data_IF_708008354070
#
_entry.id   IF_708008354070
#
_cell.length_a   1.000
_cell.length_b   1.000
_cell.length_c   1.000
_cell.angle_alpha   90.00
_cell.angle_beta   90.00
_cell.angle_gamma   90.00
#
_symmetry.space_group_name_H-M   'P 1'
#
loop_
_entity.id
_entity.type
_entity.pdbx_description
1 polymer ?
#
# COMPACT_ATOMS: atom_id res chain seq x y z
N UNK A 1 -29.67 14.22 27.06
CA UNK A 1 -29.63 14.15 25.08
C UNK A 1 -28.77 13.15 24.67
N UNK A 2 -28.91 12.16 24.23
CA UNK A 2 -28.25 11.50 23.58
C UNK A 2 -27.67 11.33 22.10
N UNK A 3 -26.37 11.16 22.24
CA UNK A 3 -25.85 11.06 20.63
C UNK A 3 -24.35 10.16 20.83
N UNK A 4 -24.55 8.98 20.64
CA UNK A 4 -23.18 8.14 20.59
C UNK A 4 -23.26 8.20 19.47
N UNK A 5 -21.99 8.23 18.41
CA UNK A 5 -21.56 7.76 17.19
C UNK A 5 -20.19 7.48 16.78
N UNK A 6 -19.95 5.83 17.31
CA UNK A 6 -18.86 5.30 16.91
C UNK A 6 -18.83 3.70 16.75
N UNK A 7 -20.04 3.64 16.10
CA UNK A 7 -20.50 2.12 15.77
C UNK A 7 -20.05 1.57 14.40
N UNK A 8 -19.70 2.77 13.48
CA UNK A 8 -19.88 2.53 12.04
C UNK A 8 -18.71 1.69 11.45
N UNK A 9 -17.18 2.47 12.10
CA UNK A 9 -15.87 1.63 11.42
C UNK A 9 -15.94 0.65 11.70
N UNK A 10 -15.27 0.48 13.45
CA UNK A 10 -15.31 -1.04 14.17
C UNK A 10 -16.65 -1.85 13.46
N UNK A 11 -17.21 -2.20 13.37
CA UNK A 11 -18.50 -3.09 12.55
C UNK A 11 -17.61 -3.13 11.17
N UNK A 12 -17.82 -2.34 10.25
CA UNK A 12 -17.08 -2.31 8.89
C UNK A 12 -15.52 -3.28 9.02
N UNK A 13 -14.56 -3.21 10.01
CA UNK A 13 -13.32 -3.71 10.42
C UNK A 13 -13.50 -5.03 10.80
N UNK A 14 -14.28 -5.39 11.39
CA UNK A 14 -15.38 -6.58 12.38
C UNK A 14 -15.55 -7.48 11.18
N UNK A 15 -16.58 -6.90 10.55
CA UNK A 15 -16.96 -7.60 8.89
C UNK A 15 -16.14 -8.14 8.09
N UNK A 16 -15.15 -7.06 7.72
CA UNK A 16 -14.43 -7.69 7.20
C UNK A 16 -13.27 -8.60 8.04
N UNK A 17 -12.64 -9.13 8.72
CA UNK A 17 -12.30 -10.11 9.63
C UNK A 17 -13.02 -10.94 9.64
N UNK A 18 -14.33 -11.02 10.16
CA UNK A 18 -15.40 -12.34 10.12
C UNK A 18 -15.56 -13.13 8.56
N UNK A 19 -15.39 -11.70 7.48
CA UNK A 19 -15.57 -12.62 6.55
C UNK A 19 -14.22 -13.28 5.69
N UNK A 20 -12.99 -13.00 6.47
CA UNK A 20 -11.48 -13.49 6.28
C UNK A 20 -11.41 -14.98 7.29
N UNK A 21 -12.26 -14.69 8.43
CA UNK A 21 -12.35 -15.74 9.25
C UNK A 21 -12.98 -17.16 8.69
N UNK A 22 -14.62 -16.97 8.06
CA UNK A 22 -14.99 -17.86 7.54
C UNK A 22 -13.95 -18.83 6.75
N UNK A 23 -13.51 -17.83 5.71
CA UNK A 23 -12.80 -18.19 4.71
C UNK A 23 -11.94 -18.94 5.04
N UNK A 24 -11.33 -19.39 6.50
CA UNK A 24 -10.30 -19.95 6.98
C UNK A 24 -10.08 -21.35 7.47
N UNK A 25 -12.22 -22.19 6.84
CA UNK A 25 -11.98 -23.10 6.57
C UNK A 25 -10.91 -23.73 5.69
N UNK A 26 -9.81 -24.40 6.31
CA UNK A 26 -8.77 -25.17 5.19
C UNK A 26 -9.21 -25.88 4.04
N UNK A 27 -9.26 -25.27 3.30
CA UNK A 27 -9.82 -25.97 2.24
C UNK A 27 -9.14 -27.25 1.65
N UNK A 28 -9.59 -27.90 2.08
CA UNK A 28 -8.89 -29.46 1.90
C UNK A 28 -9.27 -29.75 0.10
N UNK A 29 -9.98 -29.18 -0.47
CA UNK A 29 -10.33 -29.12 -1.96
C UNK A 29 -9.69 -28.17 -2.58
N UNK A 30 -8.63 -28.58 -3.54
CA UNK A 30 -7.84 -27.60 -4.49
C UNK A 30 -8.86 -26.57 -5.56
N UNK A 31 -9.79 -27.21 -5.66
CA UNK A 31 -11.02 -26.19 -6.89
C UNK A 31 -11.49 -24.64 -6.17
N UNK A 32 -11.95 -25.13 -4.53
CA UNK A 32 -12.20 -23.99 -3.33
C UNK A 32 -11.27 -23.18 -3.35
N UNK A 33 -10.13 -23.73 -2.91
CA UNK A 33 -8.76 -23.00 -2.34
C UNK A 33 -8.20 -21.69 -4.23
N UNK A 34 -8.66 -22.47 -5.28
CA UNK A 34 -8.24 -21.61 -6.80
C UNK A 34 -9.52 -20.46 -6.85
N UNK A 35 -10.64 -20.87 -6.38
CA UNK A 35 -11.77 -19.89 -6.41
C UNK A 35 -11.61 -18.86 -5.55
N UNK A 36 -11.24 -19.31 -3.97
CA UNK A 36 -10.23 -18.51 -2.99
C UNK A 36 -9.95 -17.83 -3.52
N UNK A 37 -8.40 -17.73 -4.39
CA UNK A 37 -7.75 -17.16 -4.49
C UNK A 37 -7.78 -16.04 -5.90
N UNK A 38 -8.83 -16.49 -6.66
CA UNK A 38 -9.23 -15.88 -8.18
C UNK A 38 -10.39 -14.55 -7.37
N UNK A 39 -11.11 -14.67 -6.10
CA UNK A 39 -11.73 -13.44 -5.12
C UNK A 39 -10.78 -12.91 -5.05
N UNK A 40 -9.95 -13.32 -4.25
CA UNK A 40 -9.19 -12.02 -3.76
C UNK A 40 -8.20 -11.38 -4.56
N UNK A 41 -7.74 -11.96 -5.53
CA UNK A 41 -7.09 -11.27 -7.07
C UNK A 41 -8.03 -10.27 -8.20
N UNK A 42 -9.42 -11.01 -7.79
CA UNK A 42 -10.35 -9.65 -8.33
C UNK A 42 -11.13 -8.58 -7.13
N UNK A 43 -10.81 -8.77 -6.18
CA UNK A 43 -10.54 -7.97 -4.98
C UNK A 43 -9.39 -6.73 -5.36
N UNK A 44 -8.30 -7.29 -5.02
CA UNK A 44 -6.89 -6.53 -5.73
C UNK A 44 -6.97 -5.40 -6.85
N UNK A 45 -7.56 -6.15 -7.90
CA UNK A 45 -7.20 -5.78 -9.09
C UNK A 45 -8.33 -3.90 -8.54
N UNK A 46 -9.69 -4.30 -8.15
CA UNK A 46 -10.43 -3.51 -8.08
C UNK A 46 -9.84 -2.73 -7.10
N UNK A 47 -9.21 -2.86 -6.49
CA UNK A 47 -8.84 -1.57 -5.44
C UNK A 47 -7.58 -0.81 -6.09
N UNK A 48 -6.70 -1.64 -7.17
CA UNK A 48 -5.85 -1.52 -7.93
C UNK A 48 -5.96 -0.03 -8.37
N UNK A 49 -7.62 -0.10 -9.43
CA UNK A 49 -7.90 0.89 -10.35
C UNK A 49 -8.47 1.94 -9.49
N UNK A 50 -8.59 1.62 -8.41
CA UNK A 50 -9.39 2.72 -7.39
C UNK A 50 -8.16 3.81 -6.79
N UNK A 51 -7.65 3.10 -6.45
CA UNK A 51 -6.23 3.76 -6.32
C UNK A 51 -5.14 4.32 -7.10
N UNK A 52 -5.22 3.90 -8.41
CA UNK A 52 -5.02 4.21 -9.65
C UNK A 52 -5.65 5.92 -9.86
N UNK A 53 -6.12 6.08 -10.02
CA UNK A 53 -7.23 6.72 -10.23
C UNK A 53 -7.08 7.78 -8.73
N UNK A 54 -7.31 7.81 -7.79
CA UNK A 54 -6.63 8.13 -6.51
C UNK A 54 -5.71 8.86 -6.61
N UNK A 55 -4.67 8.57 -6.78
CA UNK A 55 -3.43 8.91 -6.89
C UNK A 55 -2.71 9.75 -7.91
N UNK A 56 -4.04 9.20 -9.37
CA UNK A 56 -3.66 10.72 -10.16
C UNK A 56 -4.20 11.62 -9.44
N UNK A 57 -4.91 11.68 -9.42
CA UNK A 57 -6.32 12.91 -8.91
C UNK A 57 -5.32 13.60 -8.17
N UNK A 58 -4.66 13.61 -7.20
CA UNK A 58 -3.87 13.95 -5.80
C UNK A 58 -2.80 14.19 -6.36
N UNK A 59 -2.19 13.68 -7.19
CA UNK A 59 -0.88 14.43 -8.24
C UNK A 59 -1.53 15.44 -8.48
N UNK A 60 -2.70 15.28 -9.51
CA UNK A 60 -2.96 16.86 -10.03
C UNK A 60 -3.38 18.08 -9.15
N UNK A 61 -3.94 17.70 -7.95
CA UNK A 61 -4.16 18.51 -6.97
C UNK A 61 -3.03 19.04 -6.49
N UNK A 62 -2.14 18.06 -5.83
CA UNK A 62 -0.55 18.58 -5.41
C UNK A 62 -0.07 19.67 -6.56
N UNK A 63 0.00 19.07 -7.90
CA UNK A 63 0.83 20.03 -8.52
C UNK A 63 0.54 21.26 -8.88
N UNK A 64 -1.22 21.29 -9.12
CA UNK A 64 -1.93 22.57 -8.86
C UNK A 64 -1.67 23.81 -7.94
N UNK A 65 -1.48 23.13 -6.61
CA UNK A 65 -0.98 23.87 -5.42
C UNK A 65 0.16 24.42 -5.54
N UNK A 66 1.15 23.68 -5.77
CA UNK A 66 2.33 24.13 -6.05
C UNK A 66 2.80 25.31 -7.03
N UNK A 67 2.17 25.20 -8.33
CA UNK A 67 2.09 25.99 -9.47
C UNK A 67 1.58 27.25 -9.01
N UNK A 68 0.45 27.27 -8.44
CA UNK A 68 -0.14 28.76 -7.76
C UNK A 68 1.11 29.39 -6.75
N UNK A 69 1.32 28.54 -6.27
CA UNK A 69 2.55 28.88 -4.61
C UNK A 69 3.60 29.72 -5.53
N UNK A 70 4.11 29.20 -7.04
CA UNK A 70 5.31 29.52 -7.69
C UNK A 70 4.98 30.47 -8.43
N UNK A 71 3.45 30.64 -8.87
CA UNK A 71 3.29 31.78 -9.52
C UNK A 71 3.41 33.04 -8.74
N UNK A 72 2.50 33.26 -7.37
CA UNK A 72 2.30 33.91 -6.11
C UNK A 72 3.71 34.52 -5.44
N UNK A 73 4.52 33.64 -5.54
CA UNK A 73 5.78 33.60 -5.08
C UNK A 73 6.79 32.81 -5.91
N UNK A 74 7.49 33.97 -6.99
CA UNK A 74 8.77 33.31 -7.78
C UNK A 74 9.72 32.69 -7.40
N UNK A 75 10.32 34.13 -6.50
CA UNK A 75 11.13 33.87 -5.87
C UNK A 75 11.36 32.60 -5.11
N UNK A 76 10.45 31.99 -4.56
CA UNK A 76 10.51 30.83 -3.69
C UNK A 76 10.52 29.07 -4.46
N UNK A 77 10.43 29.79 -5.78
CA UNK A 77 10.56 27.97 -6.85
C UNK A 77 11.28 27.18 -6.38
N UNK A 78 12.67 27.82 -5.66
CA UNK A 78 13.31 26.05 -5.53
C UNK A 78 13.35 26.33 -3.77
N UNK A 79 13.35 26.97 -3.88
CA UNK A 79 13.00 26.49 -1.68
C UNK A 79 12.10 25.41 -1.99
N UNK A 80 10.54 26.12 -2.43
CA UNK A 80 9.55 24.90 -2.51
C UNK A 80 9.82 23.71 -3.36
N UNK A 81 10.48 23.29 -4.01
CA UNK A 81 10.66 22.65 -5.17
C UNK A 81 11.95 21.54 -3.96
N UNK A 82 12.38 22.13 -2.98
CA UNK A 82 13.57 21.36 -2.42
C UNK A 82 12.72 21.20 -1.31
N UNK A 83 11.87 21.90 -0.19
CA UNK A 83 10.96 21.10 0.60
C UNK A 83 9.92 20.47 0.00
N UNK A 84 9.09 20.07 -1.09
CA UNK A 84 8.62 19.11 -1.59
C UNK A 84 9.51 17.48 -1.35
N UNK A 85 10.80 18.23 -2.27
CA UNK A 85 11.52 16.56 -2.04
C UNK A 85 11.83 16.16 -0.91
N UNK A 86 12.34 16.88 0.31
CA UNK A 86 12.52 16.80 1.42
C UNK A 86 11.44 15.73 2.32
N UNK A 87 10.02 16.41 1.97
CA UNK A 87 9.10 16.22 2.66
C UNK A 87 8.29 14.55 1.82
N UNK A 88 8.67 14.40 0.52
CA UNK A 88 8.75 13.26 -0.08
C UNK A 88 9.36 12.05 0.10
N UNK A 89 10.77 12.32 0.72
CA UNK A 89 11.82 11.40 1.35
C UNK A 89 11.33 10.98 2.50
N UNK A 90 11.05 11.71 3.40
CA UNK A 90 10.42 11.44 5.01
C UNK A 90 9.48 10.71 4.63
N UNK A 91 8.24 11.11 4.27
CA UNK A 91 6.82 10.64 4.05
C UNK A 91 7.17 9.19 3.69
N UNK A 92 8.26 8.74 2.35
CA UNK A 92 8.15 7.48 1.64
C UNK A 92 9.21 6.72 2.38
N UNK A 93 9.22 6.78 3.73
CA UNK A 93 10.51 6.49 4.24
C UNK A 93 9.12 5.48 5.37
N UNK A 94 8.48 6.58 6.07
CA UNK A 94 7.24 6.50 6.86
C UNK A 94 6.15 4.98 6.33
N UNK A 95 5.84 5.62 5.07
CA UNK A 95 5.14 4.69 4.34
C UNK A 95 6.14 3.26 4.07
N UNK A 96 6.75 3.06 3.46
CA UNK A 96 7.54 1.81 3.27
C UNK A 96 7.57 1.15 4.56
N UNK A 97 7.60 1.64 5.69
CA UNK A 97 8.10 0.68 7.20
C UNK A 97 6.48 0.25 7.69
N UNK A 98 5.58 0.80 7.01
CA UNK A 98 3.89 1.09 7.32
C UNK A 98 3.32 0.02 6.35
N UNK A 99 4.12 -0.22 4.93
CA UNK A 99 4.00 -1.36 3.79
C UNK A 99 4.60 -2.69 4.16
N UNK A 100 5.86 -2.68 4.68
CA UNK A 100 6.52 -4.04 5.36
C UNK A 100 5.80 -4.54 6.31
N UNK A 101 5.05 -3.89 7.28
CA UNK A 101 3.93 -4.75 8.42
C UNK A 101 2.85 -5.28 7.42
N UNK A 102 2.22 -4.40 6.25
CA UNK A 102 1.30 -4.63 5.73
C UNK A 102 1.48 -5.96 4.77
N UNK A 103 2.98 -6.09 4.65
CA UNK A 103 2.89 -7.34 4.26
C UNK A 103 3.39 -8.74 4.61
N UNK A 104 3.73 -8.33 5.65
CA UNK A 104 3.85 -9.54 6.95
C UNK A 104 2.50 -9.96 7.28
N UNK A 105 1.39 -9.61 7.37
CA UNK A 105 0.09 -9.25 7.74
C UNK A 105 -0.63 -10.46 6.37
N UNK A 106 -0.13 -10.09 5.23
CA UNK A 106 -0.38 -10.53 4.29
C UNK A 106 -0.07 -12.23 4.17
N UNK A 107 1.54 -11.89 4.17
CA UNK A 107 2.00 -13.23 4.19
C UNK A 107 1.52 -14.60 5.23
N UNK A 108 1.13 -13.96 6.53
CA UNK A 108 0.63 -14.83 6.93
C UNK A 108 -0.72 -15.14 7.09
N UNK A 109 -1.19 -14.60 6.39
CA UNK A 109 -2.77 -14.91 5.55
C UNK A 109 -2.68 -15.85 4.45
N UNK A 110 -1.82 -16.05 3.86
CA UNK A 110 -1.01 -16.66 2.38
C UNK A 110 -0.93 -18.14 3.22
N UNK A 111 -0.01 -18.01 4.22
CA UNK A 111 0.37 -19.14 5.01
C UNK A 111 -1.09 -19.81 5.96
N UNK A 112 -1.42 -19.17 6.33
CA UNK A 112 -2.68 -19.76 6.81
C UNK A 112 -4.12 -20.25 5.86
N UNK A 113 -4.22 -19.80 4.97
CA UNK A 113 -5.27 -20.17 4.02
C UNK A 113 -4.99 -21.24 3.31
N UNK A 114 -3.49 -21.47 2.97
CA UNK A 114 -3.01 -22.47 1.33
C UNK A 114 -1.65 -22.59 2.01
N UNK A 115 -1.68 -23.12 3.36
CA UNK A 115 -0.44 -24.09 3.78
C UNK A 115 0.53 -25.11 3.38
N UNK A 116 -0.61 -26.03 2.09
CA UNK A 116 0.50 -26.86 1.37
C UNK A 116 1.31 -26.24 0.03
N UNK A 117 0.45 -24.85 0.12
CA UNK A 117 0.64 -24.30 -1.48
C UNK A 117 1.22 -23.13 -1.44
N UNK A 118 1.74 -22.37 0.13
CA UNK A 118 2.25 -21.23 -0.15
C UNK A 118 3.71 -20.76 -0.31
N UNK A 119 4.37 -21.86 -0.12
CA UNK A 119 5.80 -21.75 0.63
C UNK A 119 6.56 -21.40 -0.86
N UNK A 120 5.95 -21.44 -1.85
CA UNK A 120 7.00 -20.89 -3.18
C UNK A 120 6.42 -19.60 -3.62
N UNK A 121 5.21 -18.91 -3.24
CA UNK A 121 4.88 -17.63 -3.33
C UNK A 121 5.82 -16.46 -1.82
N UNK A 122 6.06 -17.24 -0.83
CA UNK A 122 6.16 -16.72 0.77
C UNK A 122 7.74 -16.67 0.02
N UNK A 123 8.46 -17.80 -0.24
CA UNK A 123 9.85 -17.24 -0.68
C UNK A 123 10.23 -16.21 -1.51
N UNK A 124 9.58 -16.15 -2.32
CA UNK A 124 9.52 -14.91 -3.62
C UNK A 124 9.17 -13.49 -3.36
N UNK A 125 8.05 -13.47 -2.02
CA UNK A 125 7.82 -12.53 -1.97
C UNK A 125 8.75 -11.96 -0.17
N UNK A 126 9.00 -12.25 0.27
CA UNK A 126 10.44 -12.65 1.43
C UNK A 126 11.84 -11.77 0.36
N UNK A 127 12.06 -12.68 -1.07
CA UNK A 127 13.33 -11.98 -1.70
C UNK A 127 12.93 -10.50 -1.75
N UNK A 128 11.76 -10.05 -2.43
CA UNK A 128 11.23 -8.81 -2.84
C UNK A 128 11.35 -7.50 -1.44
N UNK A 129 10.97 -8.49 -0.11
CA UNK A 129 11.14 -7.55 0.95
C UNK A 129 12.56 -7.15 1.25
N UNK A 130 13.55 -8.03 1.39
CA UNK A 130 14.75 -8.01 1.49
C UNK A 130 15.45 -7.10 0.63
N UNK A 131 14.98 -7.61 -0.61
CA UNK A 131 15.77 -6.38 -1.57
C UNK A 131 15.27 -4.35 -0.99
N UNK A 132 13.82 -4.32 -0.85
CA UNK A 132 12.93 -3.09 -0.41
C UNK A 132 13.75 -2.74 0.50
N UNK A 133 14.47 -3.35 1.93
CA UNK A 133 14.61 -3.46 3.34
C UNK A 133 16.10 -2.88 2.69
N UNK A 134 16.90 -3.33 1.85
CA UNK A 134 17.91 -2.66 1.62
C UNK A 134 18.33 -1.96 0.71
N UNK A 135 17.17 -1.72 0.11
CA UNK A 135 17.45 -0.05 -0.74
C UNK A 135 16.84 1.19 0.25
N UNK A 136 15.88 0.75 1.04
CA UNK A 136 15.75 1.69 2.31
C UNK A 136 17.18 2.06 3.07
N UNK A 137 17.71 0.76 3.91
CA UNK A 137 18.53 1.22 4.66
C UNK A 137 19.53 2.54 4.42
N UNK A 138 20.33 2.63 3.19
CA UNK A 138 21.07 3.70 2.92
C UNK A 138 20.59 4.95 3.31
N UNK A 139 19.05 5.36 3.34
CA UNK A 139 17.98 6.21 3.51
C UNK A 139 18.01 6.71 4.33
N UNK A 140 17.57 5.46 5.52
CA UNK A 140 17.33 5.52 6.76
C UNK A 140 18.43 5.52 7.63
N UNK A 141 19.81 4.82 7.39
CA UNK A 141 20.84 5.09 7.74
C UNK A 141 21.45 6.79 7.86
N UNK A 142 21.69 7.68 6.71
CA UNK A 142 22.16 8.55 6.64
C UNK A 142 21.03 9.66 6.81
N UNK A 143 19.88 9.52 6.98
CA UNK A 143 18.70 10.79 7.76
C UNK A 143 18.77 10.39 9.19
N UNK A 144 19.59 11.57 9.57
CA UNK A 144 19.22 12.10 11.18
C UNK A 144 18.36 12.81 10.44
N UNK A 145 17.16 13.25 11.64
CA UNK A 145 15.86 13.66 11.22
C UNK A 145 15.83 15.25 10.62
N UNK A 146 15.65 14.86 9.56
CA UNK A 146 16.39 16.60 9.08
C UNK A 146 14.61 16.85 8.74
N UNK A 147 15.01 18.42 9.70
CA UNK A 147 13.83 18.79 9.55
C UNK A 147 13.94 20.10 8.14
N UNK A 148 12.52 19.85 7.41
CA UNK A 148 13.02 20.12 6.07
C UNK A 148 12.95 21.45 5.95
N UNK A 149 13.52 22.32 4.85
CA UNK A 149 13.51 23.63 5.21
C UNK A 149 12.36 24.23 4.36
N UNK A 150 11.80 24.84 5.58
CA UNK A 150 10.38 26.36 4.98
C UNK A 150 10.74 27.22 4.11
N UNK A 151 9.89 27.19 2.73
CA UNK A 151 10.21 28.51 1.76
C UNK A 151 9.60 29.35 3.09
N UNK A 152 10.65 30.64 3.07
CA UNK A 152 10.55 31.93 3.93
C UNK A 152 9.30 32.57 3.69
N UNK A 153 9.09 32.85 2.44
CA UNK A 153 8.17 33.85 2.08
C UNK A 153 6.56 33.22 1.62
N UNK A 154 6.30 32.06 1.95
CA UNK A 154 4.77 31.44 2.10
C UNK A 154 4.62 31.46 3.19
N UNK A 155 3.29 31.75 3.13
CA UNK A 155 2.12 31.01 4.46
C UNK A 155 2.12 30.10 4.82
N UNK A 156 1.82 29.82 6.35
CA UNK A 156 2.15 28.22 7.36
C UNK A 156 0.67 27.42 6.71
N UNK A 157 -0.70 27.74 6.03
CA UNK A 157 -1.39 27.44 5.62
C UNK A 157 -1.46 27.04 4.35
N UNK A 158 -0.96 27.72 3.35
CA UNK A 158 -0.38 27.45 1.92
C UNK A 158 -0.02 26.30 2.03
N UNK A 159 1.12 26.37 2.54
CA UNK A 159 2.43 25.03 3.23
C UNK A 159 1.24 23.81 3.94
N UNK A 160 0.77 23.90 4.81
CA UNK A 160 -0.08 22.99 5.25
C UNK A 160 -1.00 22.20 4.26
N UNK A 161 -1.55 23.00 3.34
CA UNK A 161 -2.39 22.25 2.38
C UNK A 161 -1.60 21.93 1.52
N UNK A 162 -0.29 21.80 1.31
CA UNK A 162 0.77 21.40 0.66
C UNK A 162 1.12 20.26 0.73
N UNK A 163 1.67 19.80 2.28
CA UNK A 163 1.74 18.94 3.07
C UNK A 163 0.64 17.72 2.87
N UNK A 164 -0.68 17.92 3.32
CA UNK A 164 -2.04 17.35 3.58
C UNK A 164 -1.90 16.63 1.48
N UNK A 165 -1.36 17.74 0.79
CA UNK A 165 -1.66 17.19 -0.73
C UNK A 165 -0.74 16.06 -1.01
N UNK A 166 0.28 16.30 -0.35
CA UNK A 166 1.28 15.71 -1.17
C UNK A 166 1.27 14.46 0.77
N UNK A 167 0.81 14.16 1.49
CA UNK A 167 0.91 13.02 1.93
C UNK A 167 -0.57 12.29 1.30
N UNK A 168 -1.36 12.70 0.83
CA UNK A 168 -2.44 11.93 0.20
C UNK A 168 -2.05 11.39 -0.83
N UNK A 169 -1.30 12.34 -2.07
CA UNK A 169 -0.96 11.28 -2.91
C UNK A 169 -0.02 10.46 -2.46
N UNK A 170 0.95 10.26 -2.28
CA UNK A 170 1.63 9.34 -1.46
C UNK A 170 1.59 7.91 -0.86
N UNK A 171 0.21 8.55 -0.09
CA UNK A 171 -0.59 7.04 0.52
C UNK A 171 -1.30 6.49 -0.20
N UNK A 172 -2.09 7.40 -1.74
CA UNK A 172 -2.76 6.65 -2.29
C UNK A 172 -2.00 5.79 -3.29
N UNK A 173 -0.60 6.30 -3.95
CA UNK A 173 0.44 5.60 -4.46
C UNK A 173 0.75 4.29 -3.72
N UNK A 174 1.09 4.43 -2.39
CA UNK A 174 1.55 3.51 -2.04
C UNK A 174 0.57 2.28 -1.17
N UNK A 175 -0.57 2.45 -1.34
CA UNK A 175 -1.26 1.42 -1.58
C UNK A 175 -1.59 0.71 -2.99
N UNK A 176 -1.70 1.67 -3.84
CA UNK A 176 -1.38 1.01 -5.16
C UNK A 176 -0.50 -0.05 -5.53
N UNK A 177 0.50 0.44 -4.99
CA UNK A 177 1.89 -0.48 -4.91
C UNK A 177 2.07 -2.12 -4.33
N UNK A 178 1.38 -1.60 -3.12
CA UNK A 178 1.10 -2.40 -2.09
C UNK A 178 0.18 -3.61 -2.92
N UNK A 179 -1.30 -3.56 -3.31
CA UNK A 179 -2.04 -4.14 -4.18
C UNK A 179 -1.26 -4.61 -5.31
N UNK A 180 -0.68 -3.76 -5.73
CA UNK A 180 -0.05 -4.63 -7.02
C UNK A 180 1.06 -5.58 -6.48
N UNK A 181 1.80 -5.52 -5.28
CA UNK A 181 2.63 -6.81 -4.90
C UNK A 181 1.70 -7.65 -4.51
N UNK A 182 0.49 -7.74 -4.13
CA UNK A 182 -0.36 -8.73 -3.45
C UNK A 182 -0.84 -9.53 -4.84
N UNK A 183 -1.73 -8.72 -5.81
CA UNK A 183 -1.52 -9.48 -7.42
C UNK A 183 -0.57 -9.99 -7.84
N UNK A 184 0.61 -9.41 -7.35
CA UNK A 184 1.37 -10.93 -8.38
C UNK A 184 1.67 -12.34 -7.26
N UNK A 185 1.97 -11.85 -6.45
CA UNK A 185 1.70 -13.19 -5.30
C UNK A 185 0.33 -13.66 -6.01
N UNK A 186 -0.42 -13.35 -5.66
CA UNK A 186 -2.01 -14.64 -6.01
C UNK A 186 -2.17 -14.67 -7.28
N UNK A 187 -1.57 -14.48 -8.56
CA UNK A 187 -1.59 -14.52 -9.80
C UNK A 187 -0.68 -16.02 -9.44
N UNK A 188 0.67 -16.14 -9.15
CA UNK A 188 1.32 -16.96 -8.74
C UNK A 188 0.81 -18.23 -7.77
N UNK A 189 0.40 -18.26 -6.79
CA UNK A 189 -0.52 -18.55 -5.99
C UNK A 189 -1.73 -19.32 -6.54
N UNK A 190 -2.35 -18.61 -7.58
CA UNK A 190 -3.62 -20.17 -8.33
C UNK A 190 -2.60 -20.58 -9.02
N UNK A 191 -1.54 -19.90 -9.50
CA UNK A 191 -0.70 -21.57 -11.25
C UNK A 191 -0.18 -22.45 -9.97
N UNK A 192 0.32 -22.12 -8.85
CA UNK A 192 0.81 -23.60 -7.93
C UNK A 192 -0.43 -24.38 -7.46
N UNK A 193 -1.61 -23.89 -7.01
CA UNK A 193 -3.07 -25.10 -7.26
C UNK A 193 -3.30 -25.20 -8.27
N UNK A 194 -3.26 -24.77 -9.44
CA UNK A 194 -3.65 -25.45 -10.75
C UNK A 194 -2.94 -26.51 -10.84
N UNK A 195 -1.85 -26.49 -10.87
CA UNK A 195 -0.70 -27.70 -10.92
C UNK A 195 -0.66 -28.57 -9.94
N UNK A 196 -0.94 -28.37 -8.81
CA UNK A 196 -1.64 -29.39 -7.32
C UNK A 196 -2.51 -30.31 -8.06
N UNK A 197 -3.71 -29.46 -8.48
CA UNK A 197 -5.00 -30.04 -9.08
C UNK A 197 -4.49 -31.24 -10.19
N UNK A 198 -3.85 -30.38 -11.40
CA UNK A 198 -4.04 -31.61 -12.47
C UNK A 198 -2.84 -32.94 -11.98
N UNK A 199 -2.01 -32.87 -11.24
CA UNK A 199 -0.98 -33.68 -10.50
C UNK A 199 -2.00 -34.40 -10.01
N UNK A 200 -3.38 -34.28 -9.34
CA UNK A 200 -4.26 -35.43 -8.68
C UNK A 200 -5.12 -36.13 -9.43
N UNK A 201 -5.54 -35.57 -10.84
CA UNK A 201 -6.25 -36.16 -11.72
C UNK A 201 -5.61 -37.23 -12.82
N UNK A 202 -4.25 -37.45 -12.08
CA UNK A 202 -3.26 -38.31 -12.91
C UNK A 202 -2.95 -39.72 -12.03
N UNK A 203 -3.58 -39.55 -11.01
CA UNK A 203 -3.61 -40.84 -10.03
C UNK A 203 -5.20 -41.67 -9.95
#
# INVERSE_FOLDING_TARGET
MSSSSSSSSLLYINVLLLVLIHSSIQQENPKDATTNARNRLHKVQGLMEEYQQNFTTSENNLNQSINRLIDKHPSEEKKLTQYKVCETRLLTIEFIVRSLRDVKIFERLIRRNYPKHSEKVIQKLNKLMVKAVNDLNPSVSKEKIKICDEPENIDLQDLTIVDKLLLKYLNDKNYFQLNKLKEMCLVELIEVLKNSAKKRSVK
#
